data_IF_121344841565
#
_entry.id   IF_121344841565
#
_cell.length_a   1.000
_cell.length_b   1.000
_cell.length_c   1.000
_cell.angle_alpha   90.00
_cell.angle_beta   90.00
_cell.angle_gamma   90.00
#
_symmetry.space_group_name_H-M   'P 1'
#
loop_
_entity.id
_entity.type
_entity.pdbx_description
1 polymer ?
#
# COMPACT_ATOMS: atom_id res chain seq x y z
N UNK A 1 18.33 -2.82 1.79
CA UNK A 1 17.31 -3.90 1.50
C UNK A 1 16.60 -3.22 0.66
N UNK A 2 17.17 -3.28 -0.99
CA UNK A 2 16.17 -2.29 -1.76
C UNK A 2 15.02 -3.29 -2.11
N UNK A 3 14.08 -3.21 -2.01
CA UNK A 3 13.14 -3.70 -2.01
C UNK A 3 12.16 -2.83 -3.21
N UNK A 4 11.91 -4.14 -4.30
CA UNK A 4 11.17 -2.83 -5.45
C UNK A 4 9.66 -3.15 -5.06
N UNK A 5 8.54 -2.06 -5.10
CA UNK A 5 7.03 -2.37 -4.89
C UNK A 5 6.56 -2.00 -6.52
N UNK A 6 5.65 -2.85 -6.47
CA UNK A 6 4.55 -2.20 -7.51
C UNK A 6 3.83 -0.56 -7.55
N UNK A 7 3.57 -0.78 -6.58
CA UNK A 7 2.23 0.54 -5.48
C UNK A 7 2.91 1.18 -4.27
N UNK A 8 3.02 2.24 -4.15
CA UNK A 8 3.38 3.02 -2.94
C UNK A 8 2.10 3.63 -2.57
N UNK A 9 1.37 3.10 -1.24
CA UNK A 9 0.28 3.27 -0.43
C UNK A 9 0.74 4.67 0.44
N UNK A 10 0.28 6.26 0.52
CA UNK A 10 0.90 6.51 1.56
C UNK A 10 -0.39 6.99 2.70
N UNK A 11 -0.64 6.93 3.96
CA UNK A 11 -1.97 7.22 4.14
C UNK A 11 -2.83 5.83 4.57
N UNK A 12 -3.40 5.71 5.94
CA UNK A 12 -3.87 4.95 6.41
C UNK A 12 -5.60 4.93 6.41
N UNK A 13 -6.19 5.96 5.48
CA UNK A 13 -7.60 6.28 5.69
C UNK A 13 -8.53 5.55 4.83
N UNK A 14 -9.38 4.79 5.21
CA UNK A 14 -10.24 3.73 4.85
C UNK A 14 -10.55 3.63 3.31
N UNK A 15 -10.08 4.72 2.53
CA UNK A 15 -10.23 4.72 1.08
C UNK A 15 -8.65 3.83 0.73
N UNK A 16 -7.41 4.40 1.62
CA UNK A 16 -6.03 3.56 0.77
C UNK A 16 -6.31 2.86 1.65
N UNK A 17 -6.79 1.80 2.50
CA UNK A 17 -6.87 0.90 3.09
C UNK A 17 -7.53 -0.05 2.02
N UNK A 18 -8.81 0.30 1.15
CA UNK A 18 -9.47 -0.57 0.58
C UNK A 18 -9.16 -0.43 -0.60
N UNK A 19 -8.43 -0.10 -1.23
CA UNK A 19 -7.32 0.40 -2.58
C UNK A 19 -6.40 -0.58 -2.67
N UNK A 20 -5.37 -0.74 -1.57
CA UNK A 20 -4.65 -1.24 -0.58
C UNK A 20 -4.83 -2.68 -0.93
N UNK A 21 -6.08 -3.44 -0.19
CA UNK A 21 -6.48 -4.69 -0.42
C UNK A 21 -7.02 -5.03 -1.78
N UNK A 22 -7.40 -4.15 -2.26
CA UNK A 22 -7.56 -4.67 -3.73
C UNK A 22 -6.31 -5.09 -4.59
N UNK A 23 -5.35 -4.17 -4.50
CA UNK A 23 -4.58 -4.37 -5.07
C UNK A 23 -3.75 -5.24 -4.92
N UNK A 24 -3.64 -5.95 -3.55
CA UNK A 24 -2.58 -7.22 -2.61
C UNK A 24 -3.90 -8.06 -3.40
N UNK A 25 -4.75 -8.44 -3.93
CA UNK A 25 -5.69 -9.45 -4.29
C UNK A 25 -5.60 -9.27 -5.81
N UNK A 26 -5.44 -8.14 -6.60
CA UNK A 26 -4.68 -8.65 -7.84
C UNK A 26 -3.26 -8.83 -8.00
N UNK A 27 -2.05 -9.23 -7.05
CA UNK A 27 -0.93 -9.69 -7.31
C UNK A 27 -0.09 -8.79 -7.06
N UNK A 28 -0.20 -7.26 -6.86
CA UNK A 28 0.61 -6.47 -6.90
C UNK A 28 1.24 -6.22 -5.49
N UNK A 29 2.57 -6.27 -5.49
CA UNK A 29 3.83 -6.29 -4.49
C UNK A 29 3.34 -4.83 -3.81
N UNK A 30 2.49 -4.24 -3.11
CA UNK A 30 2.19 -2.69 -2.50
C UNK A 30 2.82 -2.80 -1.12
N UNK A 31 3.40 -1.39 -0.84
CA UNK A 31 4.28 -1.23 0.40
C UNK A 31 3.44 0.02 0.40
N UNK A 32 2.29 -0.06 1.63
CA UNK A 32 1.21 0.95 2.38
C UNK A 32 1.55 1.02 3.78
N UNK A 33 2.06 2.39 3.85
CA UNK A 33 2.97 3.36 5.00
C UNK A 33 1.72 4.55 5.48
N UNK A 34 2.15 4.76 6.52
CA UNK A 34 2.11 6.14 7.35
C UNK A 34 2.91 7.00 7.76
N UNK A 35 2.62 8.49 7.70
CA UNK A 35 3.58 9.03 8.31
C UNK A 35 2.61 9.22 9.76
N UNK A 36 2.47 8.89 10.54
CA UNK A 36 2.09 8.74 11.88
C UNK A 36 3.62 9.19 12.91
N UNK A 37 3.30 10.22 13.67
CA UNK A 37 4.45 10.29 14.79
C UNK A 37 4.79 9.35 15.78
#
# INVERSE_FOLDING_TARGET
MDEEYDVIVLGTGLKECILSGLLSVDGLKVLHMDIEN
#
